data_IF_982743625993
#
_entry.id   IF_982743625993
#
_cell.length_a   1.000
_cell.length_b   1.000
_cell.length_c   1.000
_cell.angle_alpha   90.00
_cell.angle_beta   90.00
_cell.angle_gamma   90.00
#
_symmetry.space_group_name_H-M   'P 1'
#
loop_
_entity.id
_entity.type
_entity.pdbx_description
1 polymer ?
#
# COMPACT_ATOMS: atom_id res chain seq x y z
N UNK A 1 -5.69 -2.99 -0.87
CA UNK A 1 -4.35 -3.38 0.23
C UNK A 1 -4.49 -1.87 1.23
N UNK A 2 -4.22 -0.78 0.78
CA UNK A 2 -4.23 0.59 1.48
C UNK A 2 -5.17 0.90 2.80
N UNK A 3 -6.16 0.23 2.56
CA UNK A 3 -7.41 0.63 3.96
C UNK A 3 -6.53 -0.70 4.55
N UNK A 4 -6.36 -1.78 4.61
CA UNK A 4 -5.88 -2.83 5.33
C UNK A 4 -5.29 -2.25 6.85
N UNK A 5 -3.88 -1.34 6.19
CA UNK A 5 -2.68 -0.91 6.95
C UNK A 5 -3.05 0.62 7.45
N UNK A 6 -3.90 1.36 6.81
CA UNK A 6 -4.64 2.21 7.74
C UNK A 6 -5.59 1.57 8.25
N UNK A 7 -6.37 0.65 8.56
CA UNK A 7 -6.83 0.36 9.88
C UNK A 7 -6.07 -0.39 11.17
N UNK A 8 -5.06 -0.69 10.60
CA UNK A 8 -4.35 -1.20 11.53
C UNK A 8 -3.55 0.00 12.46
N UNK A 9 -3.35 0.97 11.21
CA UNK A 9 -2.33 1.94 11.84
C UNK A 9 -3.80 2.71 12.94
N UNK A 10 -4.73 2.96 12.52
CA UNK A 10 -5.73 3.87 13.23
C UNK A 10 -6.30 3.02 14.62
N UNK A 11 -6.16 1.08 14.71
CA UNK A 11 -6.16 0.36 15.93
C UNK A 11 -4.97 0.78 16.63
N UNK A 12 -3.64 0.76 16.17
CA UNK A 12 -3.02 1.38 17.21
C UNK A 12 -3.12 2.88 17.67
N UNK A 13 -3.21 3.88 16.64
CA UNK A 13 -3.49 4.79 17.86
C UNK A 13 -4.68 5.05 18.62
N UNK A 14 -5.48 4.31 18.31
CA UNK A 14 -6.79 4.08 19.41
C UNK A 14 -6.02 3.11 20.68
N UNK A 15 -5.02 2.55 20.70
CA UNK A 15 -4.55 2.02 21.72
C UNK A 15 -3.53 3.02 22.52
N UNK A 16 -3.65 3.81 22.15
CA UNK A 16 -2.63 4.82 22.65
C UNK A 16 -1.09 4.52 22.21
N UNK A 17 -0.74 3.61 20.94
CA UNK A 17 0.80 3.44 21.14
C UNK A 17 1.23 4.71 19.90
N UNK A 18 0.81 5.96 19.36
CA UNK A 18 1.02 6.98 18.83
C UNK A 18 1.73 6.41 17.40
N UNK A 19 1.66 5.72 16.61
CA UNK A 19 2.13 4.87 15.93
C UNK A 19 2.62 6.44 14.61
N UNK A 20 3.62 6.07 13.62
CA UNK A 20 3.82 7.04 12.71
C UNK A 20 4.23 6.26 11.26
N UNK A 21 3.88 6.22 10.32
CA UNK A 21 3.29 6.11 9.33
C UNK A 21 3.73 6.81 7.76
N UNK A 22 5.10 6.38 7.44
CA UNK A 22 5.03 7.39 5.83
C UNK A 22 4.75 6.84 4.51
N UNK A 23 4.08 7.11 3.65
CA UNK A 23 3.76 6.17 2.11
C UNK A 23 4.53 6.75 1.18
N UNK A 24 5.10 5.97 0.53
CA UNK A 24 5.85 6.23 -0.43
C UNK A 24 5.74 5.94 -2.02
N UNK A 25 5.24 6.42 -2.77
CA UNK A 25 5.78 5.09 -4.14
C UNK A 25 7.27 5.32 -4.36
N UNK A 26 7.94 4.02 -4.94
CA UNK A 26 9.42 4.18 -5.10
C UNK A 26 9.41 4.26 -7.02
N UNK A 27 8.40 3.91 -7.33
CA UNK A 27 8.68 4.61 -8.98
C UNK A 27 8.26 6.01 -9.38
N UNK A 28 7.74 6.90 -8.31
CA UNK A 28 7.97 8.31 -8.62
C UNK A 28 8.65 9.13 -9.00
N UNK A 29 10.25 8.55 -8.23
CA UNK A 29 11.60 9.33 -8.63
C UNK A 29 12.35 8.10 -8.94
N UNK A 30 13.54 8.41 -9.48
CA UNK A 30 14.81 7.89 -10.09
C UNK A 30 15.59 6.89 -8.73
N UNK A 31 16.00 6.12 -8.92
CA UNK A 31 16.51 5.27 -7.95
C UNK A 31 17.47 6.05 -7.25
N UNK A 32 18.39 6.76 -7.37
CA UNK A 32 19.26 7.49 -7.52
C UNK A 32 18.65 8.75 -6.63
N UNK A 33 17.74 9.32 -6.71
CA UNK A 33 16.55 10.35 -5.87
C UNK A 33 16.10 9.72 -4.56
N UNK A 34 16.18 8.32 -4.88
CA UNK A 34 15.51 7.54 -3.75
C UNK A 34 16.15 7.09 -2.36
N UNK A 35 17.66 6.79 -3.23
CA UNK A 35 18.47 6.46 -2.13
C UNK A 35 20.05 7.05 -1.68
N UNK A 36 20.54 8.22 -2.93
CA UNK A 36 20.97 9.25 -2.96
C UNK A 36 22.30 8.68 -3.41
N UNK A 37 23.07 9.59 -4.18
CA UNK A 37 23.62 9.16 -5.47
C UNK A 37 25.23 10.49 -5.04
N UNK A 38 26.38 10.03 -5.40
CA UNK A 38 27.36 10.79 -5.94
C UNK A 38 27.85 11.97 -7.18
N UNK A 39 27.45 13.21 -6.99
CA UNK A 39 27.16 14.18 -7.93
C UNK A 39 28.31 13.98 -8.46
N UNK A 40 28.64 13.58 -10.03
CA UNK A 40 29.32 13.02 -10.83
C UNK A 40 30.53 14.53 -11.09
N UNK A 41 30.37 15.65 -11.25
CA UNK A 41 30.75 16.95 -10.82
C UNK A 41 31.46 17.45 -10.00
N UNK A 42 30.85 17.94 -8.99
CA UNK A 42 30.97 18.36 -7.46
C UNK A 42 31.70 17.19 -6.77
N UNK A 43 31.78 16.29 -6.97
CA UNK A 43 31.79 15.17 -5.87
C UNK A 43 30.91 15.31 -4.25
N UNK A 44 30.48 16.20 -4.47
CA UNK A 44 28.75 16.12 -3.27
C UNK A 44 28.23 15.00 -3.48
N UNK A 45 27.67 14.25 -2.18
CA UNK A 45 26.69 13.81 -1.31
C UNK A 45 25.33 14.23 -1.99
N UNK A 46 24.33 13.84 -2.81
CA UNK A 46 23.35 14.64 -2.46
C UNK A 46 22.31 13.50 -1.83
N UNK A 47 21.44 13.65 -0.86
CA UNK A 47 20.90 12.94 0.22
C UNK A 47 19.83 12.61 -0.94
N UNK A 48 18.73 11.34 -0.43
CA UNK A 48 18.01 10.39 -1.55
C UNK A 48 16.41 10.12 -0.28
N UNK A 49 15.39 10.55 -0.78
CA UNK A 49 14.25 10.62 -0.06
C UNK A 49 13.91 9.54 1.09
N UNK A 50 14.15 8.36 0.24
CA UNK A 50 14.42 6.81 1.31
C UNK A 50 15.48 6.81 2.33
N UNK A 51 16.34 7.19 2.18
CA UNK A 51 17.68 7.29 3.15
C UNK A 51 17.62 8.39 4.18
N UNK A 52 16.71 10.00 3.65
CA UNK A 52 16.20 11.02 4.89
C UNK A 52 15.04 9.89 5.45
N UNK A 53 14.67 9.72 5.12
CA UNK A 53 13.04 9.54 5.84
C UNK A 53 13.70 8.08 6.74
N UNK A 54 14.21 7.01 6.69
CA UNK A 54 14.58 5.81 7.38
C UNK A 54 15.59 6.09 8.41
N UNK A 55 16.23 7.34 8.23
CA UNK A 55 17.39 7.67 9.31
C UNK A 55 16.60 8.76 10.37
N UNK A 56 15.34 9.82 9.68
CA UNK A 56 14.86 10.24 11.10
C UNK A 56 14.23 9.79 11.50
N UNK A 57 13.22 8.52 10.88
CA UNK A 57 12.81 7.32 11.70
C UNK A 57 13.78 6.80 12.90
N UNK A 58 15.14 6.15 12.40
CA UNK A 58 15.57 5.32 12.78
C UNK A 58 16.26 6.81 14.55
N UNK A 59 16.50 7.80 13.80
CA UNK A 59 16.54 8.30 15.15
C UNK A 59 15.86 8.82 16.41
N UNK A 60 14.48 8.44 15.91
CA UNK A 60 13.35 8.42 16.64
C UNK A 60 13.63 8.14 18.03
N UNK A 61 13.49 8.65 19.10
CA UNK A 61 13.48 7.72 20.61
C UNK A 61 12.29 7.04 20.98
N UNK A 62 11.26 7.13 20.35
CA UNK A 62 10.11 6.80 21.23
C UNK A 62 10.27 5.26 20.32
N UNK A 63 9.52 4.34 21.22
CA UNK A 63 9.67 3.54 21.14
C UNK A 63 7.99 2.58 20.48
N UNK A 64 7.08 4.03 19.89
CA UNK A 64 5.96 3.63 18.96
C UNK A 64 6.34 3.01 17.86
N UNK A 65 5.43 2.24 16.87
CA UNK A 65 5.73 1.67 15.72
C UNK A 65 5.68 2.46 14.58
N UNK A 66 6.71 2.23 13.64
CA UNK A 66 7.41 3.01 13.06
C UNK A 66 7.14 2.59 11.16
N UNK A 67 6.07 2.70 10.39
CA UNK A 67 6.50 2.36 8.95
C UNK A 67 6.39 3.05 7.94
N UNK A 68 7.33 2.16 7.18
CA UNK A 68 7.47 3.27 5.35
C UNK A 68 6.69 2.11 4.78
N UNK A 69 6.01 2.66 4.31
CA UNK A 69 5.04 2.16 3.32
C UNK A 69 5.50 2.53 1.88
N UNK A 70 6.09 1.65 1.09
CA UNK A 70 6.69 1.19 -0.29
C UNK A 70 4.84 0.63 -1.27
N UNK A 71 4.17 1.93 -2.06
CA UNK A 71 3.18 1.87 -2.61
C UNK A 71 3.74 1.74 -4.05
N UNK A 72 3.73 0.50 -4.51
CA UNK A 72 4.24 0.44 -6.12
C UNK A 72 4.75 -1.04 -6.09
N UNK A 73 4.33 -1.65 -7.42
CA UNK A 73 4.46 -2.88 -7.61
C UNK A 73 6.53 -3.09 -7.77
N UNK A 74 7.50 -4.15 -7.42
CA UNK A 74 8.71 -4.65 -7.27
C UNK A 74 8.97 -4.25 -8.55
N UNK A 75 10.44 -3.58 -8.18
CA UNK A 75 11.35 -3.17 -9.83
C UNK A 75 12.74 -4.01 -9.16
N UNK A 76 13.77 -4.69 -9.58
CA UNK A 76 15.00 -4.92 -10.00
C UNK A 76 15.81 -4.09 -9.17
N UNK A 77 15.97 -2.95 -9.57
CA UNK A 77 16.59 -1.66 -9.32
C UNK A 77 16.15 -1.11 -8.20
N UNK A 78 15.38 -0.82 -7.29
CA UNK A 78 15.39 -0.44 -6.24
C UNK A 78 14.95 -0.96 -4.85
N UNK A 79 14.57 -3.06 -5.19
CA UNK A 79 14.30 -3.30 -4.72
C UNK A 79 16.17 -4.40 -3.99
N UNK A 80 17.13 -3.81 -5.24
CA UNK A 80 18.31 -4.73 -4.83
C UNK A 80 19.54 -3.40 -3.61
N UNK A 81 18.88 -2.55 -3.71
CA UNK A 81 19.09 -1.44 -2.74
C UNK A 81 18.69 -1.69 -1.31
N UNK A 82 17.29 -2.36 -1.55
CA UNK A 82 16.72 -2.37 -0.32
C UNK A 82 17.31 -4.08 0.45
N UNK A 83 18.41 -5.02 -0.19
CA UNK A 83 18.42 -6.33 0.38
C UNK A 83 18.79 -6.69 1.75
N UNK A 84 20.22 -5.71 1.88
CA UNK A 84 20.92 -5.81 3.33
C UNK A 84 20.04 -5.24 4.31
N UNK A 85 19.00 -4.39 4.19
CA UNK A 85 17.58 -4.06 5.34
C UNK A 85 16.90 -5.05 5.62
N UNK A 86 16.66 -5.57 4.12
CA UNK A 86 15.81 -7.18 4.73
C UNK A 86 15.92 -8.30 5.32
N UNK A 87 17.32 -8.28 5.53
CA UNK A 87 18.41 -9.58 5.31
C UNK A 87 18.24 -9.53 6.76
N UNK A 88 18.88 -10.20 7.24
CA UNK A 88 19.44 -9.86 9.04
C UNK A 88 19.93 -9.03 9.44
N UNK A 89 20.80 -8.27 8.61
CA UNK A 89 21.78 -7.45 9.15
C UNK A 89 21.12 -6.41 9.32
N UNK A 90 19.84 -6.40 8.85
CA UNK A 90 18.86 -4.94 8.71
C UNK A 90 18.97 -3.67 8.79
N UNK A 91 20.29 -3.25 8.12
CA UNK A 91 20.80 -1.90 8.02
C UNK A 91 20.60 -1.81 6.46
N UNK A 92 20.21 -0.37 6.15
CA UNK A 92 20.17 -0.16 5.05
C UNK A 92 21.85 0.69 4.60
N UNK A 93 22.34 0.25 3.70
CA UNK A 93 24.09 0.48 3.39
C UNK A 93 23.90 1.34 2.23
N UNK A 94 24.43 2.60 2.25
CA UNK A 94 24.69 3.28 1.26
C UNK A 94 25.46 3.60 0.10
N UNK A 95 25.84 4.46 -1.11
CA UNK A 95 27.08 4.45 -1.89
C UNK A 95 27.81 5.67 -1.20
N UNK A 96 27.38 6.30 -0.47
CA UNK A 96 28.37 7.04 0.57
C UNK A 96 28.71 6.09 1.96
N UNK A 97 28.67 5.06 1.90
CA UNK A 97 28.45 4.19 3.06
C UNK A 97 28.36 4.34 4.37
N UNK A 98 27.34 5.57 4.11
CA UNK A 98 26.28 5.47 5.25
C UNK A 98 25.70 3.98 5.59
N UNK A 99 25.64 3.69 7.09
CA UNK A 99 24.79 2.37 7.80
C UNK A 99 23.92 3.03 8.49
N UNK A 100 22.56 3.20 7.61
CA UNK A 100 21.45 3.21 8.54
C UNK A 100 20.29 2.02 9.31
N UNK A 101 20.05 1.66 10.27
CA UNK A 101 19.81 0.45 11.03
C UNK A 101 18.05 0.83 10.99
N UNK A 102 17.79 -0.57 10.49
CA UNK A 102 16.26 -0.93 10.62
C UNK A 102 15.95 -0.98 12.10
N UNK A 103 15.35 -0.16 13.17
CA UNK A 103 15.11 -0.33 14.57
C UNK A 103 13.99 -1.19 15.02
N UNK A 104 14.22 -2.26 16.02
CA UNK A 104 12.90 -3.05 16.23
C UNK A 104 11.41 -2.52 15.81
N UNK A 105 11.70 -1.29 16.52
CA UNK A 105 9.99 -0.39 16.41
C UNK A 105 9.77 -0.12 14.77
N UNK A 106 10.70 -0.51 14.12
CA UNK A 106 10.57 0.22 12.35
C UNK A 106 9.96 -1.24 11.35
N UNK A 107 9.27 -0.83 10.85
CA UNK A 107 8.48 -2.09 9.81
C UNK A 107 8.58 -1.25 8.36
N UNK A 108 9.09 -2.26 7.12
CA UNK A 108 9.09 -2.15 5.57
C UNK A 108 7.69 -2.57 5.33
N UNK A 109 6.84 -1.92 4.79
CA UNK A 109 5.93 -2.51 3.82
C UNK A 109 5.68 -2.34 2.80
N UNK A 110 5.60 -3.46 1.88
CA UNK A 110 5.12 -3.35 0.57
C UNK A 110 3.76 -3.14 -0.29
N UNK A 111 3.14 -2.48 -0.87
CA UNK A 111 1.84 -2.50 -1.10
C UNK A 111 2.24 -2.60 -2.75
N UNK A 112 1.74 -3.89 -3.05
CA UNK A 112 2.22 -4.21 -4.60
C UNK A 112 1.51 -5.50 -5.17
N UNK A 113 0.86 -4.88 -6.29
CA UNK A 113 -0.41 -5.81 -7.53
C UNK A 113 0.44 -7.10 -7.59
N UNK A 114 1.84 -7.26 -7.69
CA UNK A 114 2.28 -8.34 -8.75
C UNK A 114 3.49 -8.71 -7.98
N UNK A 115 4.43 -10.00 -8.18
CA UNK A 115 5.44 -10.39 -7.84
C UNK A 115 6.15 -10.87 -9.01
N UNK A 116 5.83 -10.57 -10.53
CA UNK A 116 6.27 -10.71 -11.87
C UNK A 116 7.52 -10.63 -11.74
N UNK A 117 8.00 -9.85 -11.37
CA UNK A 117 9.62 -9.31 -12.08
C UNK A 117 10.46 -9.38 -10.05
N UNK A 118 10.03 -9.69 -9.64
CA UNK A 118 10.59 -10.18 -8.07
C UNK A 118 11.20 -11.64 -8.22
N UNK A 119 12.12 -11.86 -7.64
CA UNK A 119 13.56 -13.39 -7.28
C UNK A 119 12.61 -13.89 -6.54
N UNK A 120 12.64 -15.05 -6.46
CA UNK A 120 12.56 -16.00 -4.89
C UNK A 120 13.31 -15.70 -4.08
N UNK A 121 14.36 -15.16 -4.20
CA UNK A 121 15.48 -15.01 -3.27
C UNK A 121 15.06 -13.48 -2.59
N UNK A 122 14.08 -13.06 -3.41
CA UNK A 122 14.30 -11.19 -2.89
C UNK A 122 12.55 -11.30 -1.96
N UNK A 123 12.00 -12.10 -2.26
CA UNK A 123 10.91 -12.37 -1.48
C UNK A 123 10.68 -13.25 0.01
N UNK A 124 11.56 -14.17 -0.31
CA UNK A 124 11.68 -15.05 0.78
C UNK A 124 12.09 -14.26 2.17
N UNK A 125 12.79 -13.14 1.92
CA UNK A 125 13.28 -12.43 3.04
C UNK A 125 12.30 -11.23 3.76
N UNK A 126 10.81 -11.74 2.94
CA UNK A 126 9.71 -10.88 3.47
C UNK A 126 8.59 -11.66 4.04
N UNK A 127 7.57 -11.35 4.75
CA UNK A 127 6.25 -11.78 5.08
C UNK A 127 5.61 -12.00 3.85
N UNK A 128 4.85 -12.77 3.27
CA UNK A 128 4.00 -12.21 2.39
C UNK A 128 2.42 -12.76 2.66
N UNK A 129 1.95 -11.28 2.85
CA UNK A 129 0.07 -11.30 3.25
C UNK A 129 -0.31 -11.45 2.10
N UNK A 130 -1.38 -12.70 1.13
CA UNK A 130 -1.93 -12.90 0.06
C UNK A 130 -3.26 -12.18 0.49
N UNK A 131 -3.90 -10.99 -0.48
CA UNK A 131 -5.27 -10.17 -0.31
C UNK A 131 -6.22 -10.86 -1.42
N UNK A 132 -7.01 -11.49 -0.97
CA UNK A 132 -7.96 -12.13 -2.35
C UNK A 132 -8.72 -11.07 -2.24
N UNK A 133 -10.09 -10.89 -3.67
CA UNK A 133 -10.72 -9.91 -4.03
C UNK A 133 -11.99 -10.38 -2.96
N UNK A 134 -11.72 -11.74 -2.75
CA UNK A 134 -12.91 -11.73 -1.98
C UNK A 134 -13.37 -12.09 -0.86
N UNK A 135 -11.78 -11.49 -0.49
CA UNK A 135 -11.55 -11.17 1.46
C UNK A 135 -12.22 -9.94 1.60
N UNK A 136 -12.00 -8.81 0.63
CA UNK A 136 -12.36 -7.64 0.52
C UNK A 136 -12.94 -7.54 -0.64
N UNK A 137 -14.47 -7.87 -0.91
CA UNK A 137 -15.18 -7.84 -1.85
C UNK A 137 -15.54 -6.41 -1.71
N UNK A 138 -16.99 -6.16 -3.10
CA UNK A 138 -16.99 -5.11 -3.60
C UNK A 138 -18.59 -4.76 -2.85
N UNK A 139 -18.82 -5.77 -1.72
CA UNK A 139 -20.22 -4.97 -0.33
C UNK A 139 -19.78 -3.91 0.40
N UNK A 140 -18.24 -3.69 0.79
CA UNK A 140 -18.14 -2.90 1.80
C UNK A 140 -18.22 -1.29 1.26
N UNK A 141 -17.74 -1.52 -0.14
CA UNK A 141 -17.90 -0.18 -0.92
C UNK A 141 -18.90 0.34 -0.59
N UNK A 142 -20.45 -0.13 -1.16
CA UNK A 142 -21.55 0.39 -1.44
C UNK A 142 -22.21 0.53 0.21
N UNK A 143 -22.00 -0.40 1.03
CA UNK A 143 -22.56 -0.69 2.75
C UNK A 143 -21.99 0.66 3.33
N UNK A 144 -20.64 1.26 3.15
CA UNK A 144 -19.93 2.29 3.68
C UNK A 144 -20.64 3.24 3.63
N UNK A 145 -21.24 3.49 1.42
CA UNK A 145 -21.81 4.81 1.10
C UNK A 145 -23.13 5.09 1.63
N UNK A 146 -23.80 3.82 1.96
CA UNK A 146 -25.14 3.74 1.81
C UNK A 146 -25.59 4.34 3.66
N UNK A 147 -24.73 4.10 4.50
CA UNK A 147 -24.19 4.53 6.23
C UNK A 147 -24.82 5.95 6.18
N UNK A 148 -23.54 6.78 4.30
CA UNK A 148 -23.48 8.13 4.77
C UNK A 148 -24.65 8.60 5.00
N UNK A 149 -25.99 7.96 4.38
CA UNK A 149 -27.49 8.59 4.29
C UNK A 149 -27.73 9.11 5.18
N UNK A 150 -28.58 10.08 5.44
CA UNK A 150 -29.05 10.60 6.94
C UNK A 150 -30.54 9.66 6.97
N UNK A 151 -31.13 9.02 6.22
CA UNK A 151 -32.89 8.36 6.37
C UNK A 151 -32.85 7.08 6.74
N UNK A 152 -32.82 6.88 7.93
CA UNK A 152 -32.94 5.20 7.80
C UNK A 152 -33.36 4.42 7.09
N UNK A 153 -35.12 5.05 7.02
CA UNK A 153 -35.71 4.57 5.56
C UNK A 153 -35.16 3.83 4.26
N UNK A 154 -34.67 5.27 3.64
CA UNK A 154 -32.99 5.17 2.76
C UNK A 154 -32.09 4.26 2.53
N UNK A 155 -31.43 4.34 3.65
CA UNK A 155 -30.64 3.32 3.83
C UNK A 155 -31.32 1.74 3.90
N UNK A 156 -32.17 1.17 4.51
CA UNK A 156 -32.78 0.26 4.11
C UNK A 156 -33.15 -0.39 2.82
N UNK A 157 -33.73 1.11 2.15
CA UNK A 157 -34.36 0.46 0.98
C UNK A 157 -33.01 0.80 -0.39
N UNK A 158 -31.92 0.99 0.05
CA UNK A 158 -31.23 1.20 -0.62
C UNK A 158 -30.12 -0.45 -0.25
N UNK A 159 -30.02 -0.39 0.64
CA UNK A 159 -29.48 -1.72 0.98
C UNK A 159 -30.05 -3.15 0.44
N UNK A 160 -31.33 -3.19 0.44
CA UNK A 160 -32.45 -4.29 -0.21
C UNK A 160 -32.12 -4.07 -1.33
N UNK A 161 -31.99 -2.79 -2.13
CA UNK A 161 -31.83 -3.26 -3.88
C UNK A 161 -30.51 -3.57 -4.49
N UNK A 162 -29.46 -3.06 -3.57
CA UNK A 162 -27.81 -3.28 -3.84
C UNK A 162 -27.55 -4.36 -3.69
N UNK A 163 -28.27 -5.76 -2.61
CA UNK A 163 -28.19 -6.71 -2.48
C UNK A 163 -28.90 -7.59 -3.24
N UNK A 164 -30.39 -6.98 -3.98
CA UNK A 164 -30.83 -7.73 -4.77
C UNK A 164 -30.63 -7.39 -6.13
N UNK A 165 -29.48 -7.12 -6.70
CA UNK A 165 -29.37 -7.00 -8.43
C UNK A 165 -27.86 -6.72 -8.07
N UNK A 166 -27.36 -5.84 -7.42
CA UNK A 166 -25.85 -5.62 -7.90
C UNK A 166 -25.03 -7.34 -7.75
N UNK A 167 -24.82 -8.07 -7.24
CA UNK A 167 -24.41 -9.60 -7.26
C UNK A 167 -24.64 -10.25 -8.86
N UNK A 168 -26.36 -9.91 -9.39
CA UNK A 168 -26.76 -10.65 -10.25
C UNK A 168 -26.15 -9.50 -11.73
N UNK A 169 -25.70 -8.30 -11.83
CA UNK A 169 -25.52 -7.67 -12.95
C UNK A 169 -24.03 -7.83 -12.51
N UNK A 170 -23.92 -7.91 -11.22
CA UNK A 170 -22.16 -8.22 -12.10
C UNK A 170 -21.93 -9.45 -12.19
N UNK A 171 -22.30 -10.75 -12.43
CA UNK A 171 -22.74 -12.33 -12.66
C UNK A 171 -22.97 -11.65 -14.03
N UNK A 172 -23.50 -11.10 -14.58
CA UNK A 172 -23.93 -10.58 -16.08
C UNK A 172 -22.76 -10.22 -16.77
N UNK A 173 -22.41 -9.69 -16.43
CA UNK A 173 -20.49 -8.36 -16.81
C UNK A 173 -19.37 -10.05 -17.17
N UNK A 174 -19.79 -10.75 -15.66
CA UNK A 174 -18.36 -12.02 -16.07
C UNK A 174 -18.96 -12.98 -16.66
N UNK A 175 -19.85 -13.18 -16.67
CA UNK A 175 -20.50 -14.57 -17.71
C UNK A 175 -20.00 -14.23 -19.48
N UNK A 176 -19.71 -13.17 -19.83
CA UNK A 176 -19.00 -12.81 -21.32
C UNK A 176 -20.01 -12.87 -21.98
N UNK A 177 -21.53 -12.87 -21.50
CA UNK A 177 -22.91 -11.90 -22.17
C UNK A 177 -23.08 -10.68 -22.61
N UNK A 178 -22.07 -10.21 -21.72
CA UNK A 178 -22.01 -8.60 -22.22
C UNK A 178 -20.52 -8.20 -22.17
N UNK A 179 -20.25 -8.27 -24.13
CA UNK A 179 -18.47 -7.76 -24.51
C UNK A 179 -18.08 -6.17 -24.07
N UNK A 180 -17.64 -6.04 -23.11
CA UNK A 180 -16.42 -5.21 -22.53
C UNK A 180 -15.30 -4.66 -23.31
N UNK A 181 -14.77 -3.88 -24.09
CA UNK A 181 -13.21 -3.42 -24.31
C UNK A 181 -12.87 -3.65 -23.80
N UNK A 182 -12.74 -3.19 -22.29
CA UNK A 182 -11.79 -2.87 -21.32
C UNK A 182 -12.02 -3.67 -19.98
N UNK A 183 -11.28 -4.21 -19.31
CA UNK A 183 -11.90 -4.78 -18.00
C UNK A 183 -11.69 -3.99 -17.21
N UNK A 184 -13.11 -4.24 -16.53
CA UNK A 184 -13.57 -3.36 -15.39
C UNK A 184 -13.32 -4.17 -14.06
N UNK A 185 -12.80 -3.60 -13.03
CA UNK A 185 -12.82 -4.62 -11.52
C UNK A 185 -14.45 -4.60 -11.03
N UNK A 186 -14.89 -5.67 -9.90
CA UNK A 186 -16.29 -5.26 -9.96
C UNK A 186 -16.55 -3.74 -8.78
N UNK A 187 -15.31 -3.38 -8.17
CA UNK A 187 -15.18 -2.43 -7.14
C UNK A 187 -15.79 -1.04 -8.08
N UNK A 188 -14.83 -0.87 -9.19
CA UNK A 188 -15.55 0.30 -10.44
C UNK A 188 -16.74 0.77 -10.45
N UNK A 189 -17.27 -0.77 -10.60
CA UNK A 189 -18.69 -0.35 -11.10
C UNK A 189 -19.80 0.04 -9.69
N UNK A 190 -19.31 -0.55 -9.09
CA UNK A 190 -19.65 -0.20 -7.63
C UNK A 190 -19.54 1.11 -7.22
N UNK A 191 -18.40 1.87 -7.31
CA UNK A 191 -18.12 3.42 -7.22
C UNK A 191 -18.50 4.06 -7.97
N UNK A 192 -18.96 3.49 -9.83
CA UNK A 192 -19.75 4.34 -10.48
C UNK A 192 -21.02 4.84 -10.26
N UNK A 193 -21.57 3.57 -9.63
CA UNK A 193 -22.91 3.40 -9.08
C UNK A 193 -23.34 4.47 -8.26
N UNK A 194 -22.85 4.41 -6.81
CA UNK A 194 -22.74 5.32 -5.76
C UNK A 194 -22.65 6.38 -5.96
N UNK A 195 -21.40 6.81 -7.02
CA UNK A 195 -21.48 8.35 -7.65
C UNK A 195 -22.20 9.09 -8.40
N UNK A 196 -23.46 7.66 -9.41
CA UNK A 196 -24.06 8.51 -9.83
C UNK A 196 -25.53 8.53 -9.06
N UNK A 197 -25.71 8.11 -8.26
CA UNK A 197 -26.61 7.92 -6.69
C UNK A 197 -26.36 9.32 -5.95
N UNK A 198 -25.36 9.72 -5.67
CA UNK A 198 -24.94 10.46 -5.33
C UNK A 198 -24.00 10.43 -3.71
#
# INVERSE_FOLDING_TARGET
>A
KTQIWKTLFKTYHNMKRRPHAIDLDPKAVTNDELFGYMHRQTHEWKEGLFSTIMRDLANMTSDSPKWIVLDGDIDPMWIESLNTVMDDNKVLTLASNERIPLNETMRLLFEINHLKTATPATVSRAGILYVSTNDIGYSPVYVSWIEQRESNSERNQLLLLFDKYIPRCLELLKSGRVKTITPLVDVCHIHMLCNILG
#
